data_IF_366855865835
#
_entry.id   IF_366855865835
#
_cell.length_a   1.000
_cell.length_b   1.000
_cell.length_c   1.000
_cell.angle_alpha   90.00
_cell.angle_beta   90.00
_cell.angle_gamma   90.00
#
_symmetry.space_group_name_H-M   'P 1'
#
loop_
_entity.id
_entity.type
_entity.pdbx_description
1 polymer ?
#
# COMPACT_ATOMS: atom_id res chain seq x y z
N UNK A 1 -3.16 57.18 -21.41
CA UNK A 1 -4.35 56.19 -20.74
C UNK A 1 -3.87 54.90 -21.15
N UNK A 2 -3.71 53.96 -19.48
CA UNK A 2 -3.77 52.35 -19.62
C UNK A 2 -4.64 51.83 -19.78
N UNK A 3 -4.82 50.79 -20.86
CA UNK A 3 -5.64 49.57 -20.66
C UNK A 3 -4.90 48.16 -20.47
N UNK A 4 -4.97 47.70 -18.96
CA UNK A 4 -4.16 46.76 -18.61
C UNK A 4 -5.10 45.59 -18.70
N UNK A 5 -3.98 44.33 -19.51
CA UNK A 5 -4.59 43.38 -19.53
C UNK A 5 -5.14 42.74 -18.22
N UNK A 6 -6.19 42.19 -17.22
CA UNK A 6 -6.34 41.47 -16.48
C UNK A 6 -6.83 40.26 -16.66
N UNK A 7 -5.21 39.03 -16.92
CA UNK A 7 -5.17 37.57 -16.89
C UNK A 7 -6.16 37.26 -15.69
N UNK A 8 -6.89 37.20 -15.89
CA UNK A 8 -7.95 35.60 -14.45
C UNK A 8 -7.25 34.71 -14.43
N UNK A 9 -5.94 34.02 -14.23
CA UNK A 9 -5.14 32.86 -13.99
C UNK A 9 -6.60 32.13 -12.42
N UNK A 10 -7.72 31.59 -13.34
CA UNK A 10 -8.52 30.47 -12.47
C UNK A 10 -7.57 29.44 -12.12
N UNK A 11 -7.16 29.46 -11.04
CA UNK A 11 -6.70 28.48 -9.97
C UNK A 11 -7.45 27.47 -10.17
N UNK A 12 -7.82 26.56 -10.88
CA UNK A 12 -8.67 25.40 -10.59
C UNK A 12 -8.01 24.55 -9.20
N UNK A 13 -8.64 24.34 -8.01
CA UNK A 13 -8.55 24.25 -7.02
C UNK A 13 -8.37 22.61 -7.12
N UNK A 14 -7.93 21.66 -7.38
CA UNK A 14 -8.38 20.34 -7.81
C UNK A 14 -8.89 19.89 -5.93
N UNK A 15 -10.60 20.10 -5.93
CA UNK A 15 -11.03 19.45 -4.50
C UNK A 15 -10.42 18.09 -4.59
N UNK A 16 -8.67 17.33 -3.83
CA UNK A 16 -8.31 16.16 -3.70
C UNK A 16 -9.71 15.80 -2.73
N UNK A 17 -10.37 15.22 -3.10
CA UNK A 17 -11.61 14.78 -1.97
C UNK A 17 -10.93 13.55 -1.59
N UNK A 18 -10.31 13.45 -0.44
CA UNK A 18 -9.26 12.87 0.54
C UNK A 18 -10.22 11.17 0.98
N UNK A 19 -9.96 10.84 -0.32
CA UNK A 19 -10.60 9.30 -0.22
C UNK A 19 -10.56 8.84 1.55
N UNK A 20 -11.93 8.64 1.55
CA UNK A 20 -11.94 7.61 3.49
C UNK A 20 -10.88 6.70 3.35
N UNK A 21 -10.70 6.75 4.42
CA UNK A 21 -9.68 5.84 4.42
C UNK A 21 -10.04 4.10 4.42
N UNK A 22 -9.43 2.78 3.83
CA UNK A 22 -10.04 1.84 4.04
C UNK A 22 -10.69 1.00 5.15
N UNK A 23 -12.17 0.33 5.14
CA UNK A 23 -12.59 -0.67 6.09
C UNK A 23 -11.65 -1.52 6.05
N UNK A 24 -11.69 -2.09 7.49
CA UNK A 24 -11.03 -3.51 8.13
C UNK A 24 -11.63 -4.43 7.40
N UNK A 25 -12.49 -4.52 6.75
CA UNK A 25 -13.48 -6.01 5.88
C UNK A 25 -12.69 -5.52 4.48
N UNK A 26 -12.53 -4.35 4.04
CA UNK A 26 -11.96 -4.21 2.66
C UNK A 26 -10.36 -4.23 3.03
N UNK A 27 -9.96 -4.04 3.99
CA UNK A 27 -8.43 -4.53 3.88
C UNK A 27 -7.91 -5.98 4.18
N UNK A 28 -9.02 -6.63 4.98
CA UNK A 28 -9.19 -8.12 4.95
C UNK A 28 -9.37 -8.77 3.89
N UNK A 29 -10.45 -8.09 2.93
CA UNK A 29 -10.67 -8.61 1.46
C UNK A 29 -9.22 -8.68 0.64
N UNK A 30 -8.46 -7.16 1.05
CA UNK A 30 -8.08 -7.18 -0.04
C UNK A 30 -6.68 -7.94 0.34
N UNK A 31 -6.38 -8.37 1.58
CA UNK A 31 -4.95 -8.99 2.33
C UNK A 31 -5.22 -10.37 1.31
N UNK A 32 -6.60 -11.21 1.26
CA UNK A 32 -7.31 -12.64 0.64
C UNK A 32 -6.28 -12.73 -0.52
N UNK A 33 -5.99 -11.36 -1.57
CA UNK A 33 -5.60 -11.62 -2.78
C UNK A 33 -4.34 -11.16 -2.93
N UNK A 34 -3.70 -10.61 -1.48
CA UNK A 34 -2.09 -10.07 -1.85
C UNK A 34 -1.30 -11.16 -2.31
N UNK A 35 -0.64 -10.65 -3.13
CA UNK A 35 0.31 -11.67 -3.26
C UNK A 35 1.75 -11.51 -2.59
N UNK A 36 2.45 -12.96 -2.35
CA UNK A 36 3.83 -12.49 -1.75
C UNK A 36 5.08 -11.70 -2.52
N UNK A 37 5.82 -11.01 -1.79
CA UNK A 37 6.63 -10.41 -1.94
C UNK A 37 8.41 -10.54 -1.32
N UNK A 38 9.01 -9.41 -1.12
CA UNK A 38 10.72 -10.01 -0.45
C UNK A 38 10.15 -9.87 0.95
N UNK A 39 10.76 -10.00 1.85
CA UNK A 39 10.93 -10.04 3.41
C UNK A 39 11.69 -8.99 3.56
N UNK A 40 11.06 -8.44 4.59
CA UNK A 40 11.30 -6.89 5.09
C UNK A 40 11.90 -7.24 6.77
N UNK A 41 13.33 -7.13 6.74
CA UNK A 41 14.17 -7.09 8.23
C UNK A 41 13.44 -8.49 8.77
N UNK A 42 13.59 -9.88 7.58
CA UNK A 42 13.09 -11.33 7.90
C UNK A 42 11.56 -11.00 7.90
N UNK A 43 10.62 -10.83 7.85
CA UNK A 43 8.71 -10.77 8.24
C UNK A 43 8.38 -10.64 6.82
N UNK A 44 7.68 -11.35 6.75
CA UNK A 44 6.61 -11.87 5.33
C UNK A 44 6.14 -10.50 4.87
N UNK A 45 6.33 -10.21 3.72
CA UNK A 45 5.55 -8.71 3.27
C UNK A 45 4.20 -9.41 1.81
N UNK A 46 3.32 -8.81 1.26
CA UNK A 46 2.33 -9.17 0.69
C UNK A 46 2.19 -7.51 0.35
N UNK A 47 1.77 -7.83 -0.98
CA UNK A 47 1.25 -6.43 -1.71
C UNK A 47 -0.26 -7.21 -2.31
N UNK A 48 -1.59 -5.95 -1.82
CA UNK A 48 -2.45 -6.13 -2.27
C UNK A 48 -2.72 -4.78 -3.31
N UNK A 49 -3.96 -4.41 -3.56
CA UNK A 49 -4.60 -3.70 -4.37
C UNK A 49 -4.88 -2.07 -3.31
N UNK A 50 -5.16 -2.14 -1.87
CA UNK A 50 -5.19 -1.27 -0.83
C UNK A 50 -4.18 -0.94 0.05
N UNK A 51 -3.18 -1.71 0.60
CA UNK A 51 -2.63 -1.71 1.00
C UNK A 51 -1.12 -2.55 0.88
N UNK A 52 0.06 -2.20 1.65
CA UNK A 52 1.08 -3.50 1.76
C UNK A 52 0.59 -4.11 2.92
N UNK A 53 0.74 -5.64 2.96
CA UNK A 53 0.82 -6.05 4.43
C UNK A 53 2.20 -6.85 5.04
N UNK A 54 2.64 -7.00 5.81
CA UNK A 54 3.68 -7.19 6.74
C UNK A 54 3.03 -8.01 7.93
N UNK A 55 4.04 -9.17 8.20
CA UNK A 55 4.02 -10.13 9.40
C UNK A 55 4.13 -9.34 10.39
N UNK A 56 2.77 -8.93 11.54
CA UNK A 56 3.22 -8.44 12.82
C UNK A 56 4.22 -9.59 13.66
N UNK A 57 4.79 -8.92 14.51
CA UNK A 57 6.01 -9.58 15.33
C UNK A 57 4.71 -10.04 16.43
N UNK A 58 4.57 -11.78 16.70
CA UNK A 58 4.02 -11.87 17.46
C UNK A 58 4.79 -12.43 18.96
N UNK A 59 4.11 -12.08 20.25
CA UNK A 59 5.00 -12.08 21.39
C UNK A 59 5.39 -13.63 21.70
N UNK A 60 6.13 -13.81 22.80
CA UNK A 60 6.28 -15.05 23.13
C UNK A 60 4.96 -15.81 23.82
N UNK A 61 4.50 -17.23 23.03
CA UNK A 61 3.78 -17.70 23.74
C UNK A 61 2.34 -17.93 22.94
N UNK A 62 2.12 -17.42 21.68
CA UNK A 62 1.20 -17.37 20.37
C UNK A 62 2.62 -18.80 19.62
N UNK A 63 1.96 -19.44 18.90
CA UNK A 63 2.51 -20.14 17.78
C UNK A 63 2.27 -19.49 16.80
N UNK A 64 3.20 -18.70 15.59
CA UNK A 64 3.05 -18.37 14.30
C UNK A 64 2.70 -19.55 12.91
N UNK A 65 2.45 -20.71 13.69
CA UNK A 65 2.20 -21.95 13.18
C UNK A 65 1.30 -22.09 11.77
N UNK A 66 0.94 -21.41 11.86
CA UNK A 66 -0.07 -21.83 10.03
C UNK A 66 -0.09 -20.38 9.17
N UNK A 67 0.39 -20.77 8.11
CA UNK A 67 0.31 -19.83 6.75
C UNK A 67 -1.04 -19.27 6.32
N UNK A 68 -2.37 -18.91 7.48
CA UNK A 68 -3.55 -19.13 7.32
C UNK A 68 -3.59 -18.17 8.49
N UNK A 69 -3.00 -18.21 9.67
CA UNK A 69 -3.17 -17.33 10.77
C UNK A 69 -2.44 -16.51 11.15
N UNK A 70 -1.48 -15.76 10.58
CA UNK A 70 -0.30 -14.81 10.11
C UNK A 70 -1.18 -13.80 10.82
N UNK A 71 -0.73 -12.98 12.16
CA UNK A 71 -0.90 -11.61 12.42
C UNK A 71 -0.39 -10.95 11.35
N UNK A 72 -1.23 -9.58 10.88
CA UNK A 72 -0.50 -8.72 9.50
C UNK A 72 -0.91 -7.33 10.10
N UNK A 73 0.11 -6.76 9.75
CA UNK A 73 -0.44 -5.04 9.79
C UNK A 73 -0.66 -4.55 8.09
N UNK A 74 -1.54 -3.63 8.26
CA UNK A 74 -1.56 -3.02 6.80
C UNK A 74 -0.82 -1.59 7.05
N UNK A 75 -0.51 -1.45 5.60
CA UNK A 75 0.99 -0.44 5.61
C UNK A 75 0.25 0.47 4.98
N UNK A 76 -0.39 1.36 4.62
CA UNK A 76 -0.84 2.69 4.13
C UNK A 76 -0.46 3.86 3.41
N UNK A 77 -0.24 4.32 2.33
CA UNK A 77 0.11 5.20 2.17
C UNK A 77 -0.14 6.48 2.80
N UNK A 78 -1.27 6.74 3.17
CA UNK A 78 -1.77 7.88 4.30
C UNK A 78 -1.46 7.82 5.40
N UNK A 79 -0.77 6.83 5.85
CA UNK A 79 -0.43 6.60 7.52
C UNK A 79 1.07 6.36 7.70
N UNK A 80 2.04 6.31 6.27
CA UNK A 80 3.59 5.90 6.25
C UNK A 80 4.16 6.66 5.35
N UNK A 81 5.46 7.17 5.66
CA UNK A 81 6.60 8.21 5.24
C UNK A 81 6.64 7.09 3.92
N UNK A 82 6.91 8.69 2.60
CA UNK A 82 7.28 8.01 1.81
C UNK A 82 8.55 7.24 1.29
N UNK A 83 9.61 7.52 2.45
CA UNK A 83 10.88 6.64 2.61
C UNK A 83 10.34 5.06 2.90
N UNK A 84 9.34 4.89 3.87
CA UNK A 84 8.87 3.68 4.55
C UNK A 84 7.75 3.09 3.23
N UNK A 85 7.27 3.62 2.34
CA UNK A 85 6.30 3.14 1.40
C UNK A 85 7.47 2.54 0.32
N UNK A 86 8.84 3.27 0.20
CA UNK A 86 9.68 3.07 -1.02
C UNK A 86 10.50 1.44 -0.85
N UNK A 87 10.11 1.13 0.45
CA UNK A 87 11.09 0.00 0.97
C UNK A 87 10.13 -0.94 0.89
N UNK A 88 8.89 -1.10 0.66
CA UNK A 88 7.58 -1.95 0.25
C UNK A 88 7.76 -1.91 -1.08
N UNK A 89 7.80 -1.16 -1.88
CA UNK A 89 7.56 -0.91 -3.61
C UNK A 89 8.84 -1.88 -3.95
N UNK A 90 10.16 -1.35 -3.20
CA UNK A 90 11.09 -2.22 -3.64
C UNK A 90 10.97 -3.51 -3.14
N UNK A 91 10.59 -3.63 -1.70
CA UNK A 91 10.50 -5.48 -1.64
C UNK A 91 9.21 -6.50 -2.96
N UNK A 92 8.76 -5.32 -3.57
CA UNK A 92 7.31 -6.45 -4.44
C UNK A 92 8.03 -6.02 -5.90
N UNK A 93 9.18 -5.47 -6.19
CA UNK A 93 9.91 -4.96 -7.58
C UNK A 93 10.17 -6.44 -8.24
N UNK A 94 10.10 -7.33 -7.67
CA UNK A 94 11.19 -8.95 -8.62
C UNK A 94 9.99 -9.86 -8.44
N UNK A 95 8.38 -9.80 -7.83
CA UNK A 95 7.70 -10.78 -7.73
C UNK A 95 6.20 -10.54 -8.72
N UNK A 96 5.72 -9.54 -8.77
CA UNK A 96 4.99 -8.95 -9.31
C UNK A 96 4.74 -10.18 -10.37
N UNK A 97 3.58 -10.55 -10.56
CA UNK A 97 3.37 -11.93 -11.62
C UNK A 97 3.46 -11.46 -12.61
N UNK A 98 4.56 -11.49 -13.23
CA UNK A 98 4.67 -11.61 -14.89
C UNK A 98 3.37 -11.89 -15.60
N UNK A 99 2.81 -11.01 -16.34
CA UNK A 99 1.37 -11.52 -16.92
C UNK A 99 2.18 -12.26 -18.16
N UNK A 100 2.00 -13.66 -17.87
CA UNK A 100 2.11 -14.71 -18.60
C UNK A 100 1.54 -14.43 -20.32
N UNK A 101 2.93 -13.69 -21.07
CA UNK A 101 2.19 -13.10 -21.99
C UNK A 101 2.62 -14.11 -23.02
N UNK A 102 1.37 -14.76 -23.36
CA UNK A 102 1.07 -16.25 -23.93
C UNK A 102 1.61 -16.11 -25.32
N UNK A 103 2.20 -17.17 -25.55
CA UNK A 103 3.07 -17.92 -26.80
C UNK A 103 2.16 -18.27 -27.82
#
# INVERSE_FOLDING_TARGET
>A
MIFGLIMLALTATTDASVAAPPTADALQADLQTAYPCKEIDGRKVWKGGLAYYIQSYVYDGQSADDATDVATDAVLPTDNSPETMQEFEKACLTLAPMAIKGE
#
